data_IF_986204017208
#
_entry.id   IF_986204017208
#
_cell.length_a   1.000
_cell.length_b   1.000
_cell.length_c   1.000
_cell.angle_alpha   90.00
_cell.angle_beta   90.00
_cell.angle_gamma   90.00
#
_symmetry.space_group_name_H-M   'P 1'
#
loop_
_entity.id
_entity.type
_entity.pdbx_description
1 polymer ?
#
# COMPACT_ATOMS: atom_id res chain seq x y z
N UNK A 1 38.14 -16.46 -32.05
CA UNK A 1 36.76 -16.74 -31.43
C UNK A 1 36.54 -15.51 -31.01
N UNK A 2 35.24 -14.93 -32.07
CA UNK A 2 34.68 -13.73 -31.79
C UNK A 2 33.43 -13.44 -30.93
N UNK A 3 33.44 -13.23 -29.58
CA UNK A 3 32.34 -13.26 -28.82
C UNK A 3 31.44 -11.81 -29.37
N UNK A 4 30.58 -12.31 -30.29
CA UNK A 4 28.85 -11.26 -30.29
C UNK A 4 28.32 -11.61 -29.27
N UNK A 5 28.37 -10.01 -28.35
CA UNK A 5 26.94 -9.68 -27.50
C UNK A 5 26.23 -9.32 -28.28
N UNK A 6 25.48 -10.37 -27.97
CA UNK A 6 24.19 -10.15 -28.75
C UNK A 6 23.60 -9.00 -27.59
N UNK A 7 23.55 -7.66 -28.09
CA UNK A 7 22.80 -6.22 -27.41
C UNK A 7 20.96 -6.82 -27.04
N UNK A 8 21.39 -6.80 -25.48
CA UNK A 8 19.87 -6.38 -25.21
C UNK A 8 19.16 -5.55 -25.16
N UNK A 9 18.61 -5.71 -27.18
CA UNK A 9 17.57 -4.94 -27.40
C UNK A 9 15.85 -4.69 -26.12
N UNK A 10 16.27 -3.56 -25.29
CA UNK A 10 15.08 -2.75 -24.63
C UNK A 10 14.45 -2.91 -25.10
N UNK A 11 13.19 -3.29 -25.77
CA UNK A 11 11.96 -2.82 -26.51
C UNK A 11 10.98 -2.27 -25.41
N UNK A 12 10.70 -0.80 -25.44
CA UNK A 12 9.78 0.11 -24.20
C UNK A 12 8.93 -1.18 -24.37
N UNK A 13 8.38 -1.68 -23.57
CA UNK A 13 7.05 -2.63 -23.18
C UNK A 13 6.11 -1.67 -23.72
N UNK A 14 4.98 -1.64 -24.69
CA UNK A 14 3.80 -1.07 -24.82
C UNK A 14 2.74 -1.02 -24.03
N UNK A 15 2.36 0.17 -23.82
CA UNK A 15 1.70 0.25 -22.55
C UNK A 15 0.67 -0.66 -22.83
N UNK A 16 0.96 -1.38 -21.71
CA UNK A 16 -0.51 -2.57 -21.12
C UNK A 16 -1.38 -1.52 -20.68
N UNK A 17 -2.96 -1.28 -21.78
CA UNK A 17 -4.13 -1.03 -21.16
C UNK A 17 -4.61 -2.16 -19.91
N UNK A 18 -4.01 -1.69 -18.67
CA UNK A 18 -4.35 -2.32 -17.72
C UNK A 18 -5.87 -2.26 -17.69
N UNK A 19 -6.67 -3.85 -17.26
CA UNK A 19 -7.75 -4.38 -17.10
C UNK A 19 -8.56 -3.50 -16.09
N UNK A 20 -9.91 -3.25 -16.26
CA UNK A 20 -10.89 -2.71 -15.28
C UNK A 20 -10.69 -3.01 -14.08
N UNK A 21 -9.89 -4.49 -13.63
CA UNK A 21 -10.28 -4.43 -12.05
C UNK A 21 -8.53 -4.15 -11.52
N UNK A 22 -7.38 -3.79 -12.51
CA UNK A 22 -6.37 -3.02 -11.86
C UNK A 22 -6.81 -1.43 -11.63
N UNK A 23 -7.33 -1.12 -12.50
CA UNK A 23 -8.13 0.63 -12.67
C UNK A 23 -8.82 0.49 -10.81
N UNK A 24 -9.58 -0.12 -10.84
CA UNK A 24 -10.58 -0.24 -9.81
C UNK A 24 -9.34 -0.50 -7.86
N UNK A 25 -8.62 -1.73 -8.53
CA UNK A 25 -7.43 -1.57 -7.14
C UNK A 25 -6.89 -0.41 -6.89
N UNK A 26 -6.25 0.45 -8.10
CA UNK A 26 -5.48 1.83 -8.35
C UNK A 26 -6.25 2.54 -7.23
N UNK A 27 -7.74 3.07 -7.90
CA UNK A 27 -8.35 3.72 -7.10
C UNK A 27 -8.43 3.50 -5.60
N UNK A 28 -9.20 2.42 -5.06
CA UNK A 28 -8.52 1.81 -3.79
C UNK A 28 -7.43 1.99 -3.08
N UNK A 29 -5.76 1.66 -3.90
CA UNK A 29 -4.76 2.13 -2.97
C UNK A 29 -4.47 3.43 -2.92
N UNK A 30 -5.11 4.71 -4.00
CA UNK A 30 -5.13 5.64 -3.63
C UNK A 30 -6.14 5.77 -2.17
N UNK A 31 -7.08 5.70 -1.84
CA UNK A 31 -8.07 6.55 -1.76
C UNK A 31 -7.56 5.88 0.07
N UNK A 32 -7.40 4.69 0.02
CA UNK A 32 -6.57 3.91 1.19
C UNK A 32 -5.18 5.01 1.83
N UNK A 33 -4.56 4.82 0.70
CA UNK A 33 -3.34 5.75 0.73
C UNK A 33 -3.22 7.02 1.65
N UNK A 34 -4.20 7.67 0.99
CA UNK A 34 -4.84 9.68 1.45
C UNK A 34 -5.22 9.01 2.89
N UNK A 35 -6.34 8.28 3.39
CA UNK A 35 -6.75 7.96 4.47
C UNK A 35 -5.77 7.70 5.68
N UNK A 36 -4.49 6.84 5.34
CA UNK A 36 -3.64 7.01 6.12
C UNK A 36 -2.90 7.99 6.05
N UNK A 37 -2.23 8.72 5.70
CA UNK A 37 -2.03 9.77 5.21
C UNK A 37 -2.75 10.76 6.55
N UNK A 38 -4.16 10.89 6.52
CA UNK A 38 -4.81 11.85 7.11
C UNK A 38 -5.02 11.28 8.00
N UNK A 39 -5.13 10.14 8.96
CA UNK A 39 -4.81 9.71 9.92
C UNK A 39 -3.68 10.19 11.18
N UNK A 40 -2.53 9.97 10.37
CA UNK A 40 -1.75 10.44 11.06
C UNK A 40 -1.05 12.04 11.15
N UNK A 41 -1.36 12.76 10.18
CA UNK A 41 -1.30 14.22 9.99
C UNK A 41 -2.26 14.85 11.03
N UNK A 42 -3.72 14.07 11.42
CA UNK A 42 -4.53 14.27 12.36
C UNK A 42 -3.71 13.59 13.99
N UNK A 43 -3.64 12.93 13.90
CA UNK A 43 -2.90 12.46 15.79
C UNK A 43 -2.09 13.40 15.40
N UNK A 44 -0.83 13.69 15.18
CA UNK A 44 0.69 14.73 14.85
C UNK A 44 0.18 16.00 15.22
N UNK A 45 -0.88 16.69 14.31
CA UNK A 45 -1.63 17.61 14.45
C UNK A 45 -2.07 17.95 15.79
N UNK A 46 -2.83 16.81 16.69
CA UNK A 46 -3.30 16.35 17.86
C UNK A 46 -2.48 16.53 18.91
N UNK A 47 -1.13 16.69 18.77
CA UNK A 47 -0.18 16.54 19.61
C UNK A 47 -0.06 15.23 20.18
N UNK A 48 -0.08 14.28 19.33
CA UNK A 48 -0.09 12.70 19.78
C UNK A 48 1.53 12.18 19.78
N UNK A 49 2.83 13.57 19.42
CA UNK A 49 3.71 13.06 19.60
C UNK A 49 4.47 13.98 21.08
N UNK A 50 3.68 13.71 21.92
CA UNK A 50 4.74 14.35 23.15
C UNK A 50 5.23 14.79 23.63
N UNK A 51 6.36 13.98 23.15
CA UNK A 51 7.97 13.65 23.38
C UNK A 51 8.26 13.55 22.38
N UNK A 52 8.20 13.54 21.05
CA UNK A 52 8.36 13.94 19.66
C UNK A 52 9.02 13.04 19.40
N UNK A 53 10.10 12.56 19.28
CA UNK A 53 10.80 11.37 18.35
C UNK A 53 10.89 10.38 19.53
N UNK A 54 10.72 10.70 20.67
CA UNK A 54 10.98 9.05 21.22
C UNK A 54 9.73 9.18 22.14
N UNK A 55 8.78 9.48 21.47
CA UNK A 55 7.36 9.29 22.16
C UNK A 55 6.92 7.72 22.23
N UNK A 56 6.29 6.95 23.39
CA UNK A 56 6.52 5.90 23.17
C UNK A 56 4.86 5.13 23.37
N UNK A 57 4.53 4.49 22.85
CA UNK A 57 2.88 3.87 23.06
C UNK A 57 3.54 2.02 23.21
N UNK A 58 2.18 1.82 24.17
CA UNK A 58 1.96 0.22 24.15
C UNK A 58 3.35 -0.32 24.34
N UNK A 59 4.62 0.32 25.25
CA UNK A 59 5.81 -0.10 25.43
C UNK A 59 6.40 -0.04 23.64
N UNK A 60 6.86 0.60 22.93
CA UNK A 60 6.98 0.69 21.98
C UNK A 60 6.89 2.01 21.59
N UNK A 61 8.31 2.33 20.59
CA UNK A 61 8.10 3.20 20.12
C UNK A 61 7.03 3.69 19.06
N UNK A 62 6.92 5.00 18.61
CA UNK A 62 5.72 5.19 17.78
C UNK A 62 5.86 5.61 16.22
N UNK A 63 7.00 6.42 16.59
CA UNK A 63 7.47 6.82 15.21
C UNK A 63 8.20 6.21 14.18
N UNK A 64 8.85 4.96 14.48
CA UNK A 64 8.95 3.94 12.97
C UNK A 64 7.80 3.22 12.56
N UNK A 65 6.58 3.06 13.62
CA UNK A 65 5.54 2.63 13.46
C UNK A 65 4.64 3.44 12.34
N UNK A 66 4.96 4.66 12.63
CA UNK A 66 4.14 6.11 11.56
C UNK A 66 4.72 6.00 10.32
N UNK A 67 6.00 6.05 10.67
CA UNK A 67 6.87 5.63 8.96
C UNK A 67 6.99 4.75 8.64
N UNK A 68 6.37 3.64 8.91
CA UNK A 68 6.28 2.66 8.00
C UNK A 68 4.77 2.42 7.77
N UNK A 69 4.09 3.08 8.20
CA UNK A 69 2.60 3.40 7.19
C UNK A 69 2.54 4.57 6.09
N UNK A 70 3.14 5.43 6.76
CA UNK A 70 3.58 6.78 6.09
C UNK A 70 3.94 5.83 4.57
N UNK A 71 5.10 5.23 4.69
CA UNK A 71 5.77 4.60 3.72
C UNK A 71 4.77 3.30 2.43
N UNK A 72 4.11 3.01 3.42
CA UNK A 72 2.65 2.12 2.87
C UNK A 72 1.99 3.22 2.15
N UNK A 73 1.50 3.92 2.63
CA UNK A 73 0.45 5.05 1.94
C UNK A 73 1.22 5.67 1.20
N UNK A 74 2.92 5.43 0.55
CA UNK A 74 3.22 6.83 -0.43
C UNK A 74 3.38 5.57 -1.41
N UNK A 75 3.96 4.19 -1.88
CA UNK A 75 3.49 3.07 -1.89
C UNK A 75 2.42 2.68 -2.58
N UNK A 76 1.60 3.08 -1.64
CA UNK A 76 -0.41 3.02 -2.58
C UNK A 76 -0.36 3.75 -2.88
N UNK A 77 -0.47 5.49 -2.79
CA UNK A 77 -0.71 6.13 -4.22
C UNK A 77 0.13 5.98 -5.39
N UNK A 78 1.59 6.15 -5.12
CA UNK A 78 2.28 5.63 -6.43
C UNK A 78 1.73 4.29 -7.44
N UNK A 79 1.74 3.39 -6.82
CA UNK A 79 1.33 1.96 -7.17
C UNK A 79 -0.65 2.17 -7.52
N UNK A 80 -0.83 2.69 -7.26
CA UNK A 80 -2.33 3.17 -7.61
C UNK A 80 -2.40 3.83 -8.20
N UNK A 81 -1.60 4.97 -8.32
CA UNK A 81 -1.60 6.25 -9.88
C UNK A 81 -1.06 5.17 -11.02
N UNK A 82 0.03 4.36 -10.70
CA UNK A 82 0.73 4.24 -11.64
C UNK A 82 -0.03 2.81 -12.18
N UNK A 83 -0.95 2.01 -11.35
CA UNK A 83 -1.89 1.13 -12.39
C UNK A 83 -3.18 2.05 -13.19
N UNK A 84 -3.04 3.32 -12.29
CA UNK A 84 -4.34 4.23 -13.34
C UNK A 84 -4.15 4.59 -15.18
N UNK A 85 -2.16 4.86 -14.97
CA UNK A 85 -1.93 5.00 -16.29
C UNK A 85 -1.32 3.96 -17.49
N UNK A 86 -1.64 3.01 -16.79
CA UNK A 86 -1.11 1.87 -17.50
C UNK A 86 0.71 1.68 -17.31
N UNK A 87 0.91 2.07 -16.49
CA UNK A 87 3.09 1.97 -16.62
C UNK A 87 3.26 0.47 -15.58
N UNK A 88 4.09 -0.10 -16.49
CA UNK A 88 4.55 -1.45 -16.27
C UNK A 88 4.83 -1.23 -14.51
N UNK A 89 5.58 0.06 -13.79
CA UNK A 89 6.32 -0.10 -12.64
C UNK A 89 4.99 0.07 -11.50
N UNK A 90 3.85 0.57 -11.85
CA UNK A 90 2.82 0.29 -11.40
C UNK A 90 2.39 -0.53 -10.44
N UNK A 91 2.16 -2.18 -11.07
CA UNK A 91 1.86 -3.31 -10.52
C UNK A 91 3.02 -3.64 -9.58
N UNK A 92 4.43 -3.58 -9.95
CA UNK A 92 5.19 -4.00 -9.04
C UNK A 92 4.92 -3.17 -7.71
N UNK A 93 5.14 -1.58 -7.59
CA UNK A 93 4.66 -0.79 -6.60
C UNK A 93 3.69 -1.46 -5.61
N UNK A 94 2.25 -1.44 -6.46
CA UNK A 94 0.98 -1.83 -6.06
C UNK A 94 1.04 -2.96 -5.45
N UNK A 95 1.85 -3.97 -5.76
CA UNK A 95 2.24 -5.57 -4.73
C UNK A 95 2.54 -5.09 -3.84
N UNK A 96 3.80 -4.19 -3.98
CA UNK A 96 4.37 -3.90 -2.15
C UNK A 96 3.62 -2.83 -1.39
N UNK A 97 2.75 -2.42 -2.44
CA UNK A 97 2.26 -1.57 -1.36
C UNK A 97 0.95 -2.36 -0.41
N UNK A 98 0.65 -2.98 -1.34
CA UNK A 98 -0.57 -4.55 -0.36
C UNK A 98 -0.26 -5.34 0.33
N UNK A 99 1.45 -5.71 0.37
CA UNK A 99 2.12 -6.47 1.06
C UNK A 99 2.31 -5.25 2.17
N UNK A 100 2.21 -4.29 2.18
CA UNK A 100 2.55 -3.24 3.58
C UNK A 100 1.19 -2.99 3.97
N UNK A 101 0.14 -3.16 3.54
CA UNK A 101 -1.11 -2.58 3.91
C UNK A 101 -1.80 -4.23 4.35
N UNK A 102 -1.21 -5.48 3.86
CA UNK A 102 -2.00 -6.15 4.80
C UNK A 102 -1.18 -7.02 6.41
N UNK A 103 0.08 -6.16 6.27
CA UNK A 103 0.45 -6.28 7.61
C UNK A 103 -0.21 -5.31 8.58
N UNK A 104 -0.15 -3.77 8.13
CA UNK A 104 -0.91 -2.57 8.72
C UNK A 104 -2.24 -3.06 9.36
N UNK A 105 -3.15 -3.48 8.49
CA UNK A 105 -4.21 -4.16 8.85
C UNK A 105 -4.72 -5.09 9.75
N UNK A 106 -3.69 -6.06 9.48
CA UNK A 106 -3.51 -7.43 10.52
C UNK A 106 -2.97 -6.70 11.58
N UNK A 107 -2.12 -5.56 11.88
CA UNK A 107 -1.49 -5.27 13.12
C UNK A 107 -2.44 -4.09 14.24
N UNK A 108 -3.65 -3.39 13.00
CA UNK A 108 -4.33 -2.69 13.72
C UNK A 108 -5.53 -3.75 14.00
N UNK A 109 -6.00 -4.36 12.97
CA UNK A 109 -6.78 -5.68 13.81
C UNK A 109 -6.75 -6.06 15.05
N UNK A 110 -5.60 -6.55 15.35
CA UNK A 110 -5.38 -6.47 16.78
C UNK A 110 -5.81 -5.71 17.80
N UNK A 111 -5.01 -4.80 17.24
CA UNK A 111 -5.68 -3.51 18.28
C UNK A 111 -6.75 -3.38 18.78
N UNK A 112 -7.62 -3.26 17.62
CA UNK A 112 -9.36 -2.65 17.55
C UNK A 112 -9.53 -3.79 18.51
N UNK A 113 -9.60 -5.34 18.34
CA UNK A 113 -10.10 -6.52 18.87
C UNK A 113 -10.01 -5.83 20.71
N UNK A 114 -9.01 -5.71 20.89
CA UNK A 114 -8.95 -5.06 22.33
C UNK A 114 -9.36 -3.80 22.78
N UNK A 115 -8.93 -2.83 21.97
CA UNK A 115 -8.70 -1.52 22.84
C UNK A 115 -10.37 -0.49 21.94
N UNK A 116 -10.45 -0.59 20.68
CA UNK A 116 -11.71 -0.63 20.11
C UNK A 116 -12.24 -1.37 19.31
N UNK A 117 -13.39 -2.34 20.07
CA UNK A 117 -13.84 -3.54 19.31
C UNK A 117 -14.78 -3.03 17.98
N UNK A 118 -15.37 -1.63 18.12
CA UNK A 118 -16.18 -0.97 16.96
C UNK A 118 -15.75 -0.66 15.64
N UNK A 119 -14.71 -0.97 15.52
CA UNK A 119 -13.29 -0.85 14.71
C UNK A 119 -12.67 -1.66 13.55
N UNK A 120 -13.29 -3.17 14.56
CA UNK A 120 -12.50 -4.68 14.18
C UNK A 120 -13.49 -4.66 12.54
N UNK A 121 -14.75 -4.34 12.83
CA UNK A 121 -15.54 -4.41 11.29
C UNK A 121 -14.94 -3.51 9.71
N UNK A 122 -14.27 -2.71 10.19
CA UNK A 122 -13.74 -1.79 9.17
C UNK A 122 -12.24 -2.90 8.97
N UNK A 123 -11.83 -2.66 10.02
CA UNK A 123 -10.65 -3.43 9.78
C UNK A 123 -10.46 -4.60 8.82
N UNK A 124 -11.66 -5.50 9.12
CA UNK A 124 -11.95 -6.82 8.63
C UNK A 124 -12.11 -6.44 7.17
N UNK A 125 -13.05 -5.87 6.75
CA UNK A 125 -12.96 -4.88 5.87
C UNK A 125 -11.92 -4.51 4.62
N UNK A 126 -10.94 -3.60 5.16
CA UNK A 126 -10.19 -3.60 4.48
C UNK A 126 -9.04 -4.96 3.84
N UNK A 127 -8.78 -5.72 5.38
CA UNK A 127 -8.31 -6.64 5.14
C UNK A 127 -8.50 -7.82 3.66
N UNK A 128 -10.38 -7.67 3.79
CA UNK A 128 -10.75 -8.33 2.33
C UNK A 128 -10.56 -8.00 1.78
N UNK A 129 -10.97 -6.46 1.54
CA UNK A 129 -10.42 -5.59 -0.12
C UNK A 129 -9.15 -5.91 -0.50
N UNK A 130 -7.77 -5.83 0.93
CA UNK A 130 -6.64 -6.02 0.34
C UNK A 130 -6.23 -7.53 0.00
N UNK A 131 -7.01 -8.53 0.05
CA UNK A 131 -6.68 -10.06 -0.41
C UNK A 131 -7.56 -9.92 -1.77
N UNK A 132 -8.84 -9.04 -1.85
CA UNK A 132 -9.56 -9.43 -3.15
C UNK A 132 -8.79 -8.52 -4.33
N UNK A 133 -7.74 -7.66 -3.77
CA UNK A 133 -7.01 -7.02 -4.92
C UNK A 133 -5.57 -8.01 -5.00
N UNK A 134 -4.58 -8.51 -4.43
CA UNK A 134 -4.26 -9.43 -4.61
C UNK A 134 -4.77 -10.64 -6.30
N UNK A 135 -5.85 -11.07 -5.82
CA UNK A 135 -6.89 -11.48 -6.80
C UNK A 135 -7.33 -11.21 -8.20
N UNK A 136 -7.59 -9.88 -7.45
CA UNK A 136 -7.79 -8.85 -9.48
C UNK A 136 -6.61 -8.87 -10.19
N UNK A 137 -5.42 -8.10 -9.02
CA UNK A 137 -3.93 -7.95 -9.93
C UNK A 137 -3.49 -9.40 -10.56
N UNK A 138 -3.59 -10.64 -10.17
CA UNK A 138 -3.31 -11.58 -10.21
C UNK A 138 -4.05 -12.31 -11.74
N UNK A 139 -5.23 -11.86 -11.98
CA UNK A 139 -6.13 -12.53 -13.13
C UNK A 139 -6.07 -11.21 -13.98
N UNK A 140 -5.30 -9.98 -13.51
CA UNK A 140 -5.22 -8.92 -14.72
C UNK A 140 -3.39 -9.01 -15.54
N UNK A 141 -3.06 -9.60 -15.38
CA UNK A 141 -1.03 -10.05 -15.42
C UNK A 141 -1.99 -11.52 -16.67
N UNK A 142 -2.79 -12.47 -16.57
CA UNK A 142 -2.75 -13.38 -17.45
C UNK A 142 -2.97 -13.24 -18.84
N UNK A 143 -3.82 -11.73 -19.19
CA UNK A 143 -4.12 -11.93 -20.81
C UNK A 143 -2.89 -10.57 -21.20
#
# INVERSE_FOLDING_TARGET
>A
MSYRARGVRWSPRQHQAFTWPAILVGVILVLVGLAIILFWADFISSGGLGQGLATVENNVFIVPHIAAELLTALLAIVGGFGLFIGRGWGMATALVALGGLLYTTVNSLSHSLRNAPELTPVFLGVLAATLLSFIALHYSRSR
#
